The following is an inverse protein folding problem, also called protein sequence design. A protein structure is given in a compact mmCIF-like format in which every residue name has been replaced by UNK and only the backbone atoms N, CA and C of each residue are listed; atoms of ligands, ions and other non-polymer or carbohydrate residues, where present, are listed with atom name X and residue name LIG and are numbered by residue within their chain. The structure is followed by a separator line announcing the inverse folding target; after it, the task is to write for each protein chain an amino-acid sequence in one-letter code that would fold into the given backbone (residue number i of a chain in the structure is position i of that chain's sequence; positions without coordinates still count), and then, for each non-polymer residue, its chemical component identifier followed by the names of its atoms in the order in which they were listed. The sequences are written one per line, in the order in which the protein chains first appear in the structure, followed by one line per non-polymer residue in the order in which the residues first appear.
data_IF_045049621917
#
_entry.id   IF_045049621917
#
_cell.length_a   1.000
_cell.length_b   1.000
_cell.length_c   1.000
_cell.angle_alpha   90.00
_cell.angle_beta   90.00
_cell.angle_gamma   90.00
#
_symmetry.space_group_name_H-M   'P 1'
#
loop_
_entity.id
_entity.type
_entity.pdbx_description
1 polymer ?
#
# COMPACT_ATOMS: atom_id res chain seq x y z
N UNK A 1 0.29 9.66 13.86
CA UNK A 1 1.41 8.84 13.34
C UNK A 1 2.09 7.95 14.24
N UNK A 2 2.07 6.22 14.50
CA UNK A 2 2.28 5.53 15.39
C UNK A 2 3.79 4.67 14.48
N UNK A 3 4.86 4.74 15.07
CA UNK A 3 6.31 4.38 14.65
C UNK A 3 6.42 2.94 15.53
N UNK A 4 5.83 2.48 15.49
CA UNK A 4 5.92 0.37 16.54
C UNK A 4 6.61 -0.33 14.97
N UNK A 5 7.12 -0.82 15.04
CA UNK A 5 7.83 -1.62 14.47
C UNK A 5 8.03 -1.34 12.80
N UNK A 6 8.73 -0.39 11.99
CA UNK A 6 9.06 -0.20 11.08
C UNK A 6 8.16 -0.37 9.59
N UNK A 7 7.28 -0.46 10.35
CA UNK A 7 5.84 -0.35 9.10
C UNK A 7 5.01 0.92 9.19
N UNK A 8 5.04 1.84 8.36
CA UNK A 8 4.43 2.77 7.80
C UNK A 8 3.23 2.64 8.08
N UNK A 9 2.40 3.49 8.88
CA UNK A 9 1.01 3.24 9.34
C UNK A 9 0.75 4.50 8.62
N UNK A 10 -0.44 4.20 6.78
CA UNK A 10 -1.27 5.06 6.56
C UNK A 10 -2.02 5.53 6.86
N UNK A 11 -2.44 6.11 7.71
CA UNK A 11 -3.86 6.31 8.58
C UNK A 11 -5.47 6.92 7.32
N UNK A 12 -4.44 7.83 6.63
CA UNK A 12 -5.82 8.22 5.14
C UNK A 12 -4.46 8.83 4.47
N UNK A 13 -4.11 8.20 3.72
CA UNK A 13 -3.38 8.59 2.31
C UNK A 13 -4.14 8.89 1.24
N UNK A 14 -4.40 10.64 0.87
CA UNK A 14 -4.82 11.78 0.48
C UNK A 14 -3.78 11.90 -1.12
N UNK A 15 -3.07 12.19 -0.93
CA UNK A 15 -2.17 13.09 -1.76
C UNK A 15 -0.43 12.28 -1.59
N UNK A 16 0.37 12.32 -2.46
CA UNK A 16 1.52 11.55 -2.17
C UNK A 16 2.49 12.69 -1.26
N UNK A 17 2.04 14.00 -1.52
CA UNK A 17 2.76 15.16 -1.07
C UNK A 17 2.34 15.36 0.31
N UNK A 18 1.61 14.06 1.25
CA UNK A 18 1.24 13.95 2.77
C UNK A 18 2.48 13.12 3.16
N UNK A 19 3.28 12.73 2.23
CA UNK A 19 4.18 11.84 2.99
C UNK A 19 6.31 12.49 3.12
N UNK A 20 6.43 11.95 4.50
CA UNK A 20 7.86 12.29 4.37
C UNK A 20 8.77 11.38 3.20
N UNK A 21 9.78 11.86 2.58
CA UNK A 21 10.78 11.07 2.16
C UNK A 21 11.14 9.83 2.88
N UNK A 22 11.48 9.62 3.82
CA UNK A 22 11.37 8.35 4.58
C UNK A 22 10.21 7.87 4.55
N UNK A 23 9.31 7.98 4.85
CA UNK A 23 7.91 7.30 4.79
C UNK A 23 7.97 6.90 3.21
N UNK A 24 8.34 7.45 2.30
CA UNK A 24 8.08 7.32 0.48
C UNK A 24 9.31 6.01 0.37
N UNK A 25 10.53 6.13 1.03
CA UNK A 25 11.33 5.18 1.12
C UNK A 25 10.65 4.24 1.80
N UNK A 26 10.32 4.03 2.90
CA UNK A 26 10.39 2.29 3.44
C UNK A 26 8.87 2.22 2.77
N UNK A 27 7.77 2.65 1.78
CA UNK A 27 6.89 2.11 1.04
C UNK A 27 7.86 1.42 -0.14
N UNK A 28 8.93 1.93 -0.61
CA UNK A 28 9.29 1.20 -1.56
C UNK A 28 9.99 0.31 -1.09
N UNK A 29 10.77 -0.01 -0.15
CA UNK A 29 11.76 -1.04 0.74
C UNK A 29 10.21 -2.01 0.61
N UNK A 30 9.12 -1.75 1.16
CA UNK A 30 8.31 -2.59 1.39
C UNK A 30 7.42 -3.25 0.40
N UNK A 31 7.65 -2.44 -0.49
CA UNK A 31 7.38 -3.03 -1.86
C UNK A 31 7.91 -3.98 -2.25
N UNK A 32 9.68 -3.38 -2.57
CA UNK A 32 10.68 -4.68 -3.09
C UNK A 32 10.34 -6.03 -2.29
N UNK A 33 10.53 -5.88 -0.89
CA UNK A 33 10.14 -7.09 0.27
C UNK A 33 9.25 -8.01 -0.61
N UNK A 34 8.05 -7.45 -0.73
CA UNK A 34 6.80 -8.22 -0.83
C UNK A 34 7.01 -8.85 -2.86
N UNK A 35 7.49 -7.99 -3.69
CA UNK A 35 7.94 -8.71 -4.95
C UNK A 35 9.07 -9.46 -4.69
N UNK A 36 9.84 -9.56 -3.55
CA UNK A 36 10.62 -10.92 -3.23
C UNK A 36 10.06 -12.09 -2.94
N UNK A 37 9.19 -11.94 -2.82
CA UNK A 37 8.04 -13.42 -2.18
C UNK A 37 7.75 -13.26 -0.58
N UNK A 38 7.81 -11.63 0.37
CA UNK A 38 7.81 -11.92 1.37
C UNK A 38 6.37 -12.26 1.76
N UNK A 39 6.21 -13.70 2.94
CA UNK A 39 4.61 -14.00 2.73
C UNK A 39 4.17 -12.75 3.62
N UNK A 40 2.82 -12.57 3.45
CA UNK A 40 1.66 -11.78 4.28
C UNK A 40 1.18 -12.91 5.21
N UNK A 41 1.82 -11.95 6.71
CA UNK A 41 1.03 -12.81 7.75
C UNK A 41 0.14 -12.11 8.10
N UNK A 42 -1.31 -12.45 8.10
CA UNK A 42 -2.37 -12.12 8.66
C UNK A 42 -2.04 -11.88 9.95
N UNK A 43 -3.15 -10.95 10.50
CA UNK A 43 -3.00 -10.58 11.94
C UNK A 43 -4.06 -12.06 12.65
N UNK A 44 -4.05 -12.13 13.65
CA UNK A 44 -5.22 -12.78 14.68
C UNK A 44 -6.70 -12.49 14.17
N UNK A 45 -6.76 -10.84 14.11
CA UNK A 45 -8.07 -10.44 13.81
C UNK A 45 -8.37 -10.12 12.30
N UNK A 46 -9.54 -10.28 11.25
CA UNK A 46 -9.72 -10.90 9.87
C UNK A 46 -9.31 -9.01 9.87
N UNK A 47 -9.19 -8.59 8.43
CA UNK A 47 -9.14 -7.39 8.17
C UNK A 47 -9.94 -7.48 6.95
N UNK A 48 -11.05 -6.17 7.13
CA UNK A 48 -12.12 -5.92 6.36
C UNK A 48 -11.47 -4.59 5.30
N UNK A 49 -11.95 -4.59 3.79
CA UNK A 49 -11.39 -3.40 2.79
C UNK A 49 -12.44 -3.30 2.19
N UNK A 50 -12.89 -2.52 1.71
CA UNK A 50 -13.86 -1.85 0.26
C UNK A 50 -13.13 -1.06 -0.09
N UNK A 51 -14.05 -1.33 -1.10
CA UNK A 51 -13.13 -0.02 -2.65
C UNK A 51 -14.37 0.25 -2.94
N UNK A 52 -14.78 2.07 -2.91
CA UNK A 52 -15.70 2.89 -3.36
C UNK A 52 -14.97 3.65 -4.82
N UNK A 53 -15.65 3.05 -5.85
CA UNK A 53 -15.20 3.26 -7.24
C UNK A 53 -16.89 4.43 -7.68
N UNK A 54 -16.72 5.99 -7.62
CA UNK A 54 -17.82 6.62 -8.28
C UNK A 54 -17.77 6.66 -9.90
N UNK A 55 -16.26 6.18 -10.86
CA UNK A 55 -16.12 6.88 -11.72
C UNK A 55 -15.66 5.54 -12.38
N UNK A 56 -15.69 5.69 -13.36
CA UNK A 56 -14.77 3.93 -13.94
C UNK A 56 -13.70 4.38 -14.60
N UNK A 57 -12.78 4.04 -14.10
CA UNK A 57 -10.98 4.24 -14.83
C UNK A 57 -10.98 3.71 -15.83
N UNK A 58 -11.08 3.98 -17.04
CA UNK A 58 -10.97 3.05 -18.16
C UNK A 58 -9.60 3.18 -18.78
N UNK A 59 -8.49 2.10 -17.72
CA UNK A 59 -7.32 2.32 -18.12
C UNK A 59 -7.03 1.11 -19.42
N UNK A 60 -6.42 1.18 -20.33
CA UNK A 60 -6.21 0.28 -21.24
C UNK A 60 -5.46 -0.86 -20.66
N UNK A 61 -5.77 -2.04 -20.30
CA UNK A 61 -5.02 -3.37 -19.75
C UNK A 61 -5.19 -3.37 -21.49
N UNK A 62 -4.07 -3.10 -21.94
CA UNK A 62 -3.51 -4.07 -23.00
C UNK A 62 -1.97 -4.67 -22.29
N UNK A 63 -2.98 -5.24 -21.56
CA UNK A 63 -2.12 -6.49 -21.09
C UNK A 63 -1.61 -7.89 -22.10
N UNK A 64 -0.55 -7.92 -22.62
CA UNK A 64 0.76 -8.76 -22.87
C UNK A 64 -0.26 -10.14 -23.38
N UNK A 65 -0.42 -10.56 -24.71
CA UNK A 65 -0.19 -11.50 -25.33
C UNK A 65 1.59 -11.57 -25.90
#
# INVERSE_FOLDING_TARGET
MIITSERISLKHLLTIESLTDQEVIGLIQRAREFKQGRNWQPAKRPYFATNLFLKIVHEHIKALK
#
